data_IF_677341008036
#
_entry.id   IF_677341008036
#
_cell.length_a   1.000
_cell.length_b   1.000
_cell.length_c   1.000
_cell.angle_alpha   90.00
_cell.angle_beta   90.00
_cell.angle_gamma   90.00
#
_symmetry.space_group_name_H-M   'P 1'
#
loop_
_entity.id
_entity.type
_entity.pdbx_description
1 polymer ?
#
# COMPACT_ATOMS: atom_id res chain seq x y z
N UNK A 1 14.83 16.37 -13.29
CA UNK A 1 14.61 16.13 -11.90
C UNK A 1 13.56 14.51 -12.05
N UNK A 2 14.17 13.79 -10.95
CA UNK A 2 13.49 12.31 -11.43
C UNK A 2 12.26 12.35 -10.32
N UNK A 3 11.34 11.25 -10.53
CA UNK A 3 9.92 11.47 -9.96
C UNK A 3 10.14 10.76 -8.75
N UNK A 4 9.14 10.92 -7.17
CA UNK A 4 9.51 10.36 -6.12
C UNK A 4 9.08 9.28 -6.39
N UNK A 5 7.65 9.04 -7.03
CA UNK A 5 7.43 7.52 -7.23
C UNK A 5 7.45 6.43 -6.83
N UNK A 6 8.63 6.12 -7.63
CA UNK A 6 9.48 4.99 -7.32
C UNK A 6 9.91 4.44 -5.90
N UNK A 7 10.64 6.13 -5.42
CA UNK A 7 10.95 5.96 -4.08
C UNK A 7 9.75 5.73 -3.48
N UNK A 8 8.47 5.69 -3.17
CA UNK A 8 7.48 5.75 -2.40
C UNK A 8 6.97 4.02 -2.69
N UNK A 9 7.14 3.79 -3.77
CA UNK A 9 7.12 1.73 -3.95
C UNK A 9 8.21 1.38 -3.22
N UNK A 10 9.44 1.80 -3.10
CA UNK A 10 10.43 1.33 -2.07
C UNK A 10 10.75 1.42 -0.30
N UNK A 11 10.11 3.03 -0.62
CA UNK A 11 9.64 3.02 1.09
C UNK A 11 8.23 2.02 1.60
N UNK A 12 7.39 1.80 0.52
CA UNK A 12 6.51 0.92 0.88
C UNK A 12 6.94 -0.37 1.33
N UNK A 13 7.84 -1.32 0.81
CA UNK A 13 8.53 -2.24 0.70
C UNK A 13 9.01 -2.60 1.51
N UNK A 14 9.98 -1.51 2.19
CA UNK A 14 10.69 -1.34 3.16
C UNK A 14 10.66 -1.30 4.55
N UNK A 15 9.24 -0.34 4.68
CA UNK A 15 8.18 -0.46 5.55
C UNK A 15 7.48 -1.57 6.08
N UNK A 16 6.93 -1.87 5.21
CA UNK A 16 6.01 -3.29 5.72
C UNK A 16 6.71 -3.81 6.67
N UNK A 17 7.48 -4.87 6.23
CA UNK A 17 8.23 -6.05 6.55
C UNK A 17 8.55 -5.48 8.62
N UNK A 18 8.40 -4.48 8.72
CA UNK A 18 8.90 -3.53 10.14
C UNK A 18 7.88 -3.72 11.08
N UNK A 19 6.76 -3.67 10.06
CA UNK A 19 5.11 -3.72 11.23
C UNK A 19 4.78 -4.43 11.97
N UNK A 20 3.58 -4.43 13.02
CA UNK A 20 3.42 -5.46 13.60
C UNK A 20 1.99 -6.50 12.64
N UNK A 21 2.56 -7.83 12.98
CA UNK A 21 1.74 -8.91 12.03
C UNK A 21 1.98 -9.00 10.90
N UNK A 22 2.94 -8.16 10.19
CA UNK A 22 3.52 -8.41 8.66
C UNK A 22 4.48 -9.21 8.74
N UNK A 23 5.13 -9.95 9.36
CA UNK A 23 6.42 -10.77 9.33
C UNK A 23 5.93 -11.82 8.36
N UNK A 24 4.20 -12.54 8.73
CA UNK A 24 3.87 -13.61 8.27
C UNK A 24 3.12 -13.47 6.74
N UNK A 25 3.05 -11.98 6.18
CA UNK A 25 2.91 -11.67 4.84
C UNK A 25 3.55 -11.60 4.02
N UNK A 26 3.62 -12.17 2.80
CA UNK A 26 4.70 -12.24 1.87
C UNK A 26 4.57 -10.91 0.82
N UNK A 27 5.42 -10.44 0.98
CA UNK A 27 5.35 -9.01 0.10
C UNK A 27 5.99 -9.08 -1.23
N UNK A 28 5.34 -8.67 -1.82
CA UNK A 28 5.74 -8.38 -3.54
C UNK A 28 6.08 -7.36 -4.21
N UNK A 29 7.04 -7.07 -5.13
CA UNK A 29 7.33 -6.00 -6.15
C UNK A 29 6.08 -5.99 -7.12
N UNK A 30 4.94 -5.76 -6.91
CA UNK A 30 4.70 -5.77 -8.45
C UNK A 30 3.44 -7.36 -8.35
N UNK A 31 3.28 -7.61 -9.69
CA UNK A 31 2.45 -8.59 -9.65
C UNK A 31 2.79 -10.00 -9.21
N UNK A 32 1.69 -11.17 -8.45
CA UNK A 32 2.23 -12.41 -8.24
C UNK A 32 2.37 -13.19 -9.54
N UNK A 33 3.22 -13.30 -9.66
CA UNK A 33 3.54 -14.49 -11.36
C UNK A 33 4.34 -15.94 -10.46
N UNK A 34 4.01 -16.75 -9.70
CA UNK A 34 4.12 -18.02 -9.02
C UNK A 34 2.70 -18.27 -9.09
N UNK A 35 3.11 -19.85 -9.37
CA UNK A 35 1.75 -20.82 -9.65
C UNK A 35 1.45 -21.11 -8.15
N UNK A 36 2.25 -20.96 -7.62
CA UNK A 36 1.79 -20.92 -5.76
C UNK A 36 1.62 -19.86 -4.73
N UNK A 37 0.42 -19.95 -4.91
CA UNK A 37 -0.41 -18.54 -4.21
C UNK A 37 -0.22 -18.32 -2.57
N UNK A 38 0.11 -17.41 -2.14
CA UNK A 38 0.43 -17.76 -0.70
C UNK A 38 -0.97 -17.31 0.07
N UNK A 39 -0.95 -17.75 1.31
CA UNK A 39 -2.29 -17.19 1.95
C UNK A 39 -2.33 -15.74 1.99
N UNK A 40 -1.47 -15.32 2.39
CA UNK A 40 -1.36 -13.90 2.90
C UNK A 40 -0.23 -13.43 2.01
N UNK A 41 -0.68 -11.94 1.22
CA UNK A 41 0.32 -11.66 0.23
C UNK A 41 0.16 -10.36 0.38
N UNK A 42 0.55 -9.19 0.32
CA UNK A 42 0.94 -8.19 -0.84
C UNK A 42 1.22 -7.99 -2.05
N UNK A 43 0.66 -7.02 -2.79
CA UNK A 43 1.75 -6.60 -3.91
C UNK A 43 1.34 -5.25 -4.54
N UNK A 44 2.87 -4.48 -3.81
CA UNK A 44 3.04 -3.20 -3.51
C UNK A 44 3.30 -2.58 -5.25
N UNK A 45 3.41 -1.75 -5.26
CA UNK A 45 2.61 -0.83 -7.31
C UNK A 45 1.72 -1.47 -7.91
N UNK A 46 0.81 -2.47 -7.39
CA UNK A 46 0.18 -3.55 -8.14
C UNK A 46 -1.48 -3.46 -7.67
N UNK A 47 -1.84 -3.10 -8.96
CA UNK A 47 -3.78 -3.87 -8.35
C UNK A 47 -3.97 -4.43 -9.98
N UNK A 48 -4.64 -5.37 -9.68
CA UNK A 48 -5.60 -6.17 -10.61
C UNK A 48 -6.64 -5.48 -11.44
N UNK A 49 -7.19 -5.03 -13.06
CA UNK A 49 -7.54 -4.49 -13.14
C UNK A 49 -7.84 -3.18 -13.24
N UNK A 50 -6.68 -2.61 -12.63
CA UNK A 50 -6.64 -0.65 -12.61
C UNK A 50 -5.47 -0.52 -12.44
N UNK A 51 -5.13 0.98 -12.05
CA UNK A 51 -3.39 1.55 -12.25
C UNK A 51 -2.67 1.68 -10.98
N UNK A 52 -1.34 1.18 -11.32
CA UNK A 52 -0.70 1.11 -9.79
C UNK A 52 -0.67 2.40 -9.41
N UNK A 53 -0.71 3.44 -10.10
CA UNK A 53 -0.38 4.81 -9.24
C UNK A 53 -0.51 5.82 -10.87
N UNK A 54 -0.30 7.29 -9.55
CA UNK A 54 0.26 8.19 -11.47
C UNK A 54 0.74 9.22 -10.49
N UNK A 55 1.53 10.23 -10.72
CA UNK A 55 1.92 11.34 -10.68
C UNK A 55 1.73 12.79 -11.33
N UNK A 56 1.72 13.88 -10.66
CA UNK A 56 2.20 15.44 -11.70
C UNK A 56 3.36 15.62 -11.00
N UNK A 57 3.83 16.77 -11.63
CA UNK A 57 4.98 17.67 -11.04
C UNK A 57 4.42 19.40 -11.74
N UNK A 58 4.27 19.88 -11.01
CA UNK A 58 4.27 21.05 -11.41
C UNK A 58 5.28 22.00 -10.63
N UNK A 59 5.35 23.06 -11.74
CA UNK A 59 6.27 24.17 -10.94
C UNK A 59 5.91 25.14 -10.29
N UNK A 60 6.42 25.42 -9.30
CA UNK A 60 5.85 26.40 -8.01
C UNK A 60 5.90 27.40 -8.75
N UNK A 61 4.85 28.53 -8.81
CA UNK A 61 5.23 29.49 -9.40
C UNK A 61 6.02 30.23 -8.94
N UNK A 62 6.47 30.79 -7.60
CA UNK A 62 7.40 31.92 -7.33
C UNK A 62 9.09 31.26 -6.83
N UNK A 63 9.10 30.15 -7.81
CA UNK A 63 10.46 29.18 -7.59
C UNK A 63 10.92 28.14 -8.71
N UNK A 64 12.30 27.91 -8.14
CA UNK A 64 12.90 26.74 -9.21
C UNK A 64 12.11 25.37 -8.54
N UNK A 65 11.23 25.07 -7.63
CA UNK A 65 11.22 24.09 -7.42
C UNK A 65 9.76 23.34 -7.96
N UNK A 66 9.61 21.87 -7.97
CA UNK A 66 8.52 21.57 -8.49
C UNK A 66 7.88 20.73 -7.32
N UNK A 67 5.98 20.56 -7.17
CA UNK A 67 5.26 20.09 -6.51
C UNK A 67 5.21 19.10 -7.14
N UNK A 68 5.15 17.72 -6.44
CA UNK A 68 5.02 16.62 -7.14
C UNK A 68 3.48 15.99 -6.43
N UNK A 69 2.36 15.70 -6.63
CA UNK A 69 1.46 15.26 -6.19
C UNK A 69 1.16 13.63 -6.86
N UNK A 70 1.23 12.66 -5.88
CA UNK A 70 0.61 11.70 -6.60
C UNK A 70 0.01 10.28 -5.91
N UNK A 71 -0.41 9.21 -6.35
CA UNK A 71 -0.50 8.16 -5.07
C UNK A 71 -0.23 6.67 -5.59
N UNK A 72 0.64 5.96 -4.79
CA UNK A 72 0.73 4.36 -5.50
C UNK A 72 -0.33 3.33 -4.82
N UNK A 73 -1.47 2.61 -5.73
CA UNK A 73 -2.05 1.71 -5.00
C UNK A 73 -1.23 0.47 -4.86
N UNK A 74 -1.64 -0.54 -4.07
CA UNK A 74 -0.98 -1.97 -3.53
C UNK A 74 -2.03 -2.69 -2.92
N UNK A 75 -2.18 -3.83 -3.09
CA UNK A 75 -3.49 -4.69 -3.10
C UNK A 75 -2.61 -6.02 -1.52
N UNK A 76 -3.34 -5.69 -0.37
CA UNK A 76 -3.87 -6.87 0.67
C UNK A 76 -4.33 -8.23 -0.04
N UNK A 77 -4.05 -9.22 -0.27
CA UNK A 77 -4.84 -10.48 -0.36
C UNK A 77 -4.69 -11.70 0.98
N UNK A 78 -5.55 -11.87 1.75
CA UNK A 78 -5.50 -12.32 2.96
C UNK A 78 -6.45 -13.84 2.56
N UNK A 79 -6.66 -14.95 3.22
CA UNK A 79 -7.38 -15.99 2.89
C UNK A 79 -7.46 -17.45 3.90
N UNK A 80 -7.98 -17.43 3.71
CA UNK A 80 -8.36 -19.02 4.70
C UNK A 80 -9.10 -20.57 4.08
N UNK A 81 -9.20 -21.43 4.54
CA UNK A 81 -9.88 -22.72 3.91
C UNK A 81 -11.24 -22.76 4.72
N UNK A 82 -11.43 -21.73 5.92
CA UNK A 82 -12.52 -22.11 6.26
C UNK A 82 -13.35 -20.77 6.12
N UNK A 83 -14.72 -20.81 6.70
CA UNK A 83 -15.93 -19.80 6.92
C UNK A 83 -15.62 -18.71 7.75
N UNK A 84 -14.43 -18.40 8.52
CA UNK A 84 -14.51 -17.82 9.47
C UNK A 84 -14.33 -16.24 8.88
N UNK A 85 -14.81 -15.16 8.30
CA UNK A 85 -15.31 -14.40 8.18
C UNK A 85 -14.92 -13.22 8.84
N UNK A 86 -15.55 -13.37 10.46
CA UNK A 86 -14.92 -12.18 11.83
C UNK A 86 -13.40 -12.42 11.90
N UNK A 87 -12.88 -13.40 11.78
CA UNK A 87 -11.37 -13.86 12.52
C UNK A 87 -10.43 -13.09 11.23
N UNK A 88 -10.90 -13.78 9.45
CA UNK A 88 -10.10 -13.29 8.67
C UNK A 88 -10.75 -11.31 8.30
N UNK A 89 -11.44 -11.09 8.96
CA UNK A 89 -11.82 -9.25 9.03
C UNK A 89 -10.86 -8.94 10.19
N UNK A 90 -10.98 -9.30 11.21
CA UNK A 90 -9.89 -8.63 12.27
C UNK A 90 -8.80 -9.38 11.96
N UNK A 91 -7.92 -10.02 11.23
CA UNK A 91 -6.77 -10.46 10.81
C UNK A 91 -6.22 -9.20 10.24
N UNK A 92 -6.98 -9.04 9.02
CA UNK A 92 -6.73 -7.71 7.91
C UNK A 92 -6.92 -6.66 8.20
N UNK A 93 -7.61 -6.03 8.55
CA UNK A 93 -7.80 -4.47 9.88
C UNK A 93 -6.75 -4.54 10.33
N UNK A 94 -6.19 -5.44 11.35
CA UNK A 94 -5.51 -5.40 12.16
C UNK A 94 -3.91 -5.16 11.29
N UNK A 95 -3.53 -6.03 10.05
CA UNK A 95 -2.54 -5.12 9.40
C UNK A 95 -2.30 -4.10 8.60
N UNK A 96 -3.58 -3.43 8.59
CA UNK A 96 -4.13 -2.10 7.52
C UNK A 96 -4.15 -1.58 8.84
N UNK A 97 -4.56 -1.45 10.24
CA UNK A 97 -4.48 -0.77 11.18
C UNK A 97 -2.79 -0.26 11.76
N UNK A 98 -1.78 -1.17 11.92
CA UNK A 98 -0.60 -1.47 11.84
C UNK A 98 0.23 -0.18 10.74
N UNK A 99 -0.25 -0.26 9.19
CA UNK A 99 0.25 0.58 8.14
C UNK A 99 -0.17 2.14 8.49
N UNK A 100 -1.86 2.18 9.44
CA UNK A 100 -2.11 3.63 9.28
C UNK A 100 -1.34 4.09 10.10
N UNK A 101 -1.04 3.23 11.46
CA UNK A 101 -0.69 4.14 12.79
C UNK A 101 0.91 4.60 11.99
N UNK A 102 1.72 4.12 11.43
CA UNK A 102 2.78 4.69 10.82
C UNK A 102 3.05 5.13 9.62
N UNK A 103 1.95 6.00 8.75
CA UNK A 103 1.75 6.47 8.28
C UNK A 103 1.40 7.57 8.99
N UNK A 104 0.56 7.79 10.32
CA UNK A 104 0.23 8.80 10.83
C UNK A 104 1.54 9.41 12.16
N UNK A 105 1.87 8.55 12.10
CA UNK A 105 3.43 8.76 12.97
C UNK A 105 4.37 9.48 12.25
N UNK A 106 4.87 8.77 10.63
CA UNK A 106 5.58 9.66 10.03
C UNK A 106 4.84 10.40 8.85
N UNK A 107 4.62 10.89 8.28
CA UNK A 107 3.68 11.72 7.30
C UNK A 107 4.82 11.58 5.88
N UNK A 108 6.14 11.88 6.47
CA UNK A 108 6.77 11.92 5.36
C UNK A 108 7.40 10.35 4.87
N UNK A 109 7.46 9.47 5.79
CA UNK A 109 7.65 8.33 5.44
C UNK A 109 9.14 8.07 4.98
N UNK A 110 10.02 9.23 5.84
CA UNK A 110 11.34 9.45 5.82
C UNK A 110 11.96 9.58 4.46
N UNK A 111 11.20 9.91 3.24
CA UNK A 111 11.78 10.11 2.13
C UNK A 111 11.04 10.97 1.62
N UNK A 112 10.20 11.78 1.83
CA UNK A 112 9.59 13.20 1.59
C UNK A 112 10.07 13.86 1.84
N UNK A 113 9.54 15.48 1.54
CA UNK A 113 10.42 16.72 1.52
C UNK A 113 9.80 17.03 2.58
N UNK A 114 10.24 18.14 3.80
CA UNK A 114 9.72 18.47 4.92
C UNK A 114 9.00 19.19 4.72
N UNK A 115 8.45 19.60 3.41
CA UNK A 115 6.50 20.15 3.41
C UNK A 115 6.04 19.03 2.80
N UNK A 116 6.27 17.75 2.71
CA UNK A 116 5.74 16.73 2.26
C UNK A 116 5.00 16.02 3.20
N UNK A 117 3.70 15.31 2.42
CA UNK A 117 2.71 14.60 3.45
C UNK A 117 2.18 13.35 2.60
N UNK A 118 2.02 12.82 3.80
CA UNK A 118 1.23 11.19 3.15
C UNK A 118 -0.20 10.98 3.48
N UNK A 119 -1.20 10.42 2.68
CA UNK A 119 -2.62 10.03 3.29
C UNK A 119 -2.48 8.45 2.82
N UNK A 120 -3.43 7.69 3.74
CA UNK A 120 -3.84 6.46 3.54
C UNK A 120 -4.98 6.31 2.93
N UNK A 121 -5.69 5.44 1.93
CA UNK A 121 -7.44 5.29 2.17
C UNK A 121 -7.36 3.77 1.68
N UNK A 122 -8.06 3.33 2.11
CA UNK A 122 -8.61 1.93 1.76
C UNK A 122 -9.73 1.29 1.15
N UNK A 123 -10.19 0.65 0.60
CA UNK A 123 -10.88 -0.36 -0.51
C UNK A 123 -11.40 -1.60 0.02
N UNK A 124 -12.19 -2.50 0.42
CA UNK A 124 -12.90 -3.57 1.29
C UNK A 124 -13.46 -4.76 -0.20
N UNK A 125 -13.14 -5.27 0.11
CA UNK A 125 -13.56 -6.65 -1.01
C UNK A 125 -13.57 -7.63 0.24
N UNK A 126 -14.61 -8.42 0.25
CA UNK A 126 -14.96 -9.28 0.84
C UNK A 126 -15.15 -10.80 -0.06
N UNK A 127 -14.82 -11.84 0.04
CA UNK A 127 -15.36 -12.75 -0.83
C UNK A 127 -15.38 -14.27 -0.10
N UNK A 128 -16.25 -15.21 -0.15
CA UNK A 128 -16.50 -16.27 0.28
C UNK A 128 -17.17 -16.86 -0.49
N UNK A 129 -16.83 -18.25 -0.39
CA UNK A 129 -16.84 -19.78 -1.06
C UNK A 129 -17.12 -21.47 -0.54
N UNK A 130 -17.57 -22.10 -0.95
CA UNK A 130 -17.32 -23.18 -0.76
C UNK A 130 -16.10 -24.15 -0.32
N UNK A 131 -14.74 -23.18 -1.09
CA UNK A 131 -13.66 -23.51 -0.91
C UNK A 131 -12.82 -22.44 0.52
N UNK A 132 -13.47 -21.30 0.98
CA UNK A 132 -13.06 -20.73 2.46
C UNK A 132 -13.51 -18.88 2.33
N UNK A 133 -12.99 -18.54 2.53
CA UNK A 133 -13.32 -16.88 2.91
C UNK A 133 -12.07 -16.31 2.45
N UNK A 134 -12.07 -14.98 1.63
CA UNK A 134 -10.94 -14.07 1.25
C UNK A 134 -11.37 -12.96 1.68
N UNK A 135 -10.52 -12.03 1.92
CA UNK A 135 -10.07 -10.50 1.86
C UNK A 135 -9.32 -9.98 1.09
N UNK A 136 -9.93 -9.02 0.41
CA UNK A 136 -8.97 -7.80 -0.08
C UNK A 136 -9.23 -6.29 -0.15
N UNK A 137 -7.90 -5.85 0.32
CA UNK A 137 -7.66 -4.41 0.55
C UNK A 137 -7.28 -4.12 -0.29
N UNK A 138 -7.60 -3.13 -1.00
CA UNK A 138 -6.90 -2.20 -2.03
C UNK A 138 -6.63 -0.89 -1.62
N UNK A 139 -5.15 -0.67 -1.00
CA UNK A 139 -5.03 0.81 -0.48
C UNK A 139 -4.07 1.18 -0.97
N UNK A 140 -4.29 2.57 -0.97
CA UNK A 140 -4.02 3.47 -2.07
C UNK A 140 -2.86 4.86 -0.92
N UNK A 141 -1.58 5.03 -0.98
CA UNK A 141 -0.79 5.76 -0.44
C UNK A 141 -0.60 7.34 -0.96
N UNK A 142 -1.55 8.32 -0.79
CA UNK A 142 -1.44 9.58 -1.74
C UNK A 142 -0.51 10.54 -1.23
N UNK A 143 0.52 11.08 -1.74
CA UNK A 143 1.75 11.79 -1.50
C UNK A 143 1.78 13.15 -2.19
N UNK A 144 2.46 14.32 -1.55
CA UNK A 144 2.71 15.51 -2.15
C UNK A 144 4.37 15.28 -0.96
N UNK A 145 5.29 15.74 -2.33
CA UNK A 145 6.34 16.88 -1.73
C UNK A 145 7.19 17.52 -3.27
N UNK A 146 8.07 18.23 -2.40
CA UNK A 146 8.40 19.71 -3.02
C UNK A 146 10.02 19.07 -3.21
N UNK A 147 10.17 19.19 -4.78
CA UNK A 147 11.72 18.70 -5.38
C UNK A 147 12.43 19.69 -5.52
#
# INVERSE_FOLDING_TARGET
MGAQWPLMVARILTLLPTLPGWSDVVILDGPLVSADVPTDFVTVGYVADDQAGSYTQDQDPNGFQYIETGFVRSQLNCSTGDTDMPGMRARVFALMDALEAAVRLDRRLGVLSPAGTSELDVDVLSLQNSGGTAQQLTFTLHYQTVT
#
